data_IF_398781143011
#
_entry.id   IF_398781143011
#
_cell.length_a   1.000
_cell.length_b   1.000
_cell.length_c   1.000
_cell.angle_alpha   90.00
_cell.angle_beta   90.00
_cell.angle_gamma   90.00
#
_symmetry.space_group_name_H-M   'P 1'
#
loop_
_entity.id
_entity.type
_entity.pdbx_description
1 polymer ?
#
# COMPACT_ATOMS: atom_id res chain seq x y z
N UNK A 1 -8.77 -18.70 -10.25
CA UNK A 1 -9.91 -17.30 -10.65
C UNK A 1 -9.00 -16.16 -11.06
N UNK A 2 -8.92 -15.12 -12.14
CA UNK A 2 -7.84 -14.55 -12.55
C UNK A 2 -8.68 -13.04 -12.68
N UNK A 3 -8.47 -11.97 -12.02
CA UNK A 3 -8.51 -10.97 -11.30
C UNK A 3 -7.31 -10.15 -11.70
N UNK A 4 -8.07 -8.34 -12.32
CA UNK A 4 -8.00 -7.26 -13.06
C UNK A 4 -7.67 -6.83 -11.44
N UNK A 5 -6.34 -6.13 -10.86
CA UNK A 5 -6.34 -4.71 -9.65
C UNK A 5 -6.37 -3.75 -10.14
N UNK A 6 -6.71 -2.54 -9.77
CA UNK A 6 -6.80 -1.20 -9.90
C UNK A 6 -6.09 -1.10 -8.33
N UNK A 7 -5.36 0.57 -8.18
CA UNK A 7 -5.03 0.58 -6.91
C UNK A 7 -5.32 2.52 -6.35
N UNK A 8 -6.08 2.20 -5.43
CA UNK A 8 -6.74 3.11 -4.83
C UNK A 8 -5.81 3.43 -3.63
N UNK A 9 -5.63 4.89 -3.67
CA UNK A 9 -4.75 4.81 -2.19
C UNK A 9 -5.88 5.98 -1.11
N UNK A 10 -5.41 5.34 -0.01
CA UNK A 10 -6.27 5.67 1.25
C UNK A 10 -5.55 6.42 2.35
N UNK A 11 -5.87 7.27 3.15
CA UNK A 11 -5.27 7.85 4.33
C UNK A 11 -5.62 7.21 5.60
N UNK A 12 -4.91 6.47 6.37
CA UNK A 12 -5.03 5.76 7.67
C UNK A 12 -4.03 6.30 8.75
N UNK A 13 -4.59 6.35 9.86
CA UNK A 13 -3.82 6.81 11.02
C UNK A 13 -4.66 5.93 12.26
N UNK A 14 -3.18 6.35 13.21
CA UNK A 14 -3.14 5.15 14.37
C UNK A 14 -2.23 4.52 14.44
N UNK A 15 -1.96 3.96 15.52
CA UNK A 15 -0.79 3.01 15.55
C UNK A 15 -1.28 1.48 14.90
N UNK A 16 -2.10 1.23 15.86
CA UNK A 16 -2.33 -0.14 15.54
C UNK A 16 -2.64 -0.50 14.25
N UNK A 17 -3.85 0.22 13.33
CA UNK A 17 -3.88 0.52 12.24
C UNK A 17 -2.76 0.53 11.31
N UNK A 18 -1.69 1.09 11.35
CA UNK A 18 -0.25 1.44 10.88
C UNK A 18 0.12 0.18 10.97
N UNK A 19 0.64 -0.30 11.72
CA UNK A 19 1.30 -1.24 12.21
C UNK A 19 0.74 -2.74 11.21
N UNK A 20 -0.45 -2.91 11.63
CA UNK A 20 -1.15 -4.31 10.51
C UNK A 20 -0.87 -3.70 9.27
N UNK A 21 -1.14 -2.66 8.75
CA UNK A 21 -0.66 -2.28 7.40
C UNK A 21 0.55 -1.91 7.01
N UNK A 22 1.62 -2.32 7.90
CA UNK A 22 3.03 -2.65 7.45
C UNK A 22 3.26 -4.04 7.78
N UNK A 23 2.70 -4.67 8.07
CA UNK A 23 2.39 -6.35 8.40
C UNK A 23 2.36 -6.61 7.00
N UNK A 24 0.95 -5.84 6.52
CA UNK A 24 0.45 -6.73 5.53
C UNK A 24 1.13 -6.08 4.17
N UNK A 25 2.04 -5.41 4.01
CA UNK A 25 3.01 -4.89 2.68
C UNK A 25 1.63 -3.66 2.21
N UNK A 26 0.80 -3.03 2.67
CA UNK A 26 -0.28 -2.11 1.91
C UNK A 26 0.41 -0.57 1.95
N UNK A 27 1.34 0.19 2.31
CA UNK A 27 1.74 1.19 3.21
C UNK A 27 2.52 1.48 1.90
N UNK A 28 2.30 2.47 1.09
CA UNK A 28 2.84 3.42 0.69
C UNK A 28 3.89 4.19 0.84
N UNK A 29 2.97 5.32 1.55
CA UNK A 29 4.11 6.34 2.26
C UNK A 29 3.84 6.21 3.89
N UNK A 30 4.94 5.93 5.19
CA UNK A 30 4.41 6.38 6.11
C UNK A 30 4.75 8.15 6.58
N UNK A 31 3.86 8.70 7.32
CA UNK A 31 4.08 9.98 8.21
C UNK A 31 4.36 9.59 9.45
N UNK A 32 5.54 10.25 10.26
CA UNK A 32 5.39 9.85 11.42
C UNK A 32 6.05 11.39 12.19
N UNK A 33 5.68 11.71 13.28
CA UNK A 33 6.16 12.90 14.05
C UNK A 33 7.33 12.42 14.52
N UNK A 34 8.65 13.22 14.57
CA UNK A 34 9.72 13.29 15.01
C UNK A 34 9.40 12.51 16.42
N UNK A 35 10.74 11.95 17.11
CA UNK A 35 10.58 11.52 18.00
C UNK A 35 9.52 10.81 18.89
N UNK A 36 8.91 9.80 18.15
CA UNK A 36 7.72 9.35 18.49
C UNK A 36 7.43 8.17 17.43
N UNK A 37 6.91 6.46 18.16
CA UNK A 37 6.79 5.62 16.99
C UNK A 37 7.85 4.64 16.93
N UNK A 38 8.92 4.87 17.64
CA UNK A 38 10.35 4.20 17.19
C UNK A 38 10.06 2.94 16.40
N UNK A 39 9.09 2.11 16.99
CA UNK A 39 8.75 0.77 16.53
C UNK A 39 8.18 0.40 15.40
N UNK A 40 6.96 1.19 14.97
CA UNK A 40 6.37 1.60 13.60
C UNK A 40 7.62 2.12 12.72
N UNK A 41 8.51 2.83 13.29
CA UNK A 41 9.60 3.18 12.19
C UNK A 41 10.50 1.91 11.98
N UNK A 42 10.92 1.42 12.78
CA UNK A 42 11.56 0.34 12.68
C UNK A 42 10.73 -1.19 11.59
N UNK A 43 9.55 -0.92 11.93
CA UNK A 43 8.60 -1.64 10.92
C UNK A 43 8.55 -1.32 9.55
N UNK A 44 8.41 0.02 9.49
CA UNK A 44 8.75 0.48 8.09
C UNK A 44 9.98 0.50 7.19
N UNK A 45 11.24 0.64 8.16
CA UNK A 45 12.41 0.56 7.30
C UNK A 45 12.33 -1.10 7.22
N UNK A 46 12.37 -2.10 8.02
CA UNK A 46 11.95 -3.28 7.49
C UNK A 46 11.73 -3.59 6.28
N UNK A 47 10.53 -2.92 5.85
CA UNK A 47 9.55 -3.17 4.66
C UNK A 47 9.93 -2.27 3.82
N UNK A 48 11.29 -1.47 3.78
CA UNK A 48 11.49 -0.37 2.92
C UNK A 48 10.05 0.75 2.43
N UNK A 49 9.42 1.02 3.38
CA UNK A 49 8.50 1.83 3.06
C UNK A 49 8.83 3.23 3.32
N UNK A 50 8.39 4.21 2.38
CA UNK A 50 9.40 5.51 2.55
C UNK A 50 8.63 6.29 3.30
N UNK A 51 8.91 7.17 4.34
CA UNK A 51 8.71 7.82 5.53
C UNK A 51 9.25 9.45 5.57
N UNK A 52 8.06 9.98 5.44
CA UNK A 52 8.37 11.59 5.88
C UNK A 52 7.70 11.95 7.23
N UNK A 53 8.72 12.70 8.12
CA UNK A 53 8.76 13.64 9.00
C UNK A 53 7.85 14.38 9.27
N UNK A 54 6.82 14.27 9.74
CA UNK A 54 5.75 15.89 9.79
C UNK A 54 6.27 16.72 11.27
N UNK A 55 6.08 17.84 11.54
CA UNK A 55 5.64 18.37 12.55
C UNK A 55 4.30 17.99 13.33
N UNK A 56 4.31 17.84 14.54
CA UNK A 56 2.90 18.03 15.46
C UNK A 56 1.73 18.74 14.77
N UNK A 57 2.03 20.12 14.16
CA UNK A 57 1.24 21.06 13.61
C UNK A 57 0.80 20.13 11.92
N UNK A 58 1.40 20.14 11.19
CA UNK A 58 1.18 19.34 10.50
C UNK A 58 0.26 17.76 10.00
N UNK A 59 0.77 17.48 10.78
CA UNK A 59 -0.22 16.19 11.37
C UNK A 59 -1.08 16.37 11.82
N UNK A 60 -1.36 17.43 12.74
CA UNK A 60 -3.05 17.40 13.30
C UNK A 60 -3.88 18.31 11.88
N UNK A 61 -3.51 18.99 11.10
CA UNK A 61 -3.68 19.57 10.06
C UNK A 61 -4.22 18.70 8.94
N UNK A 62 -3.48 17.61 8.50
CA UNK A 62 -3.83 16.45 8.10
C UNK A 62 -5.07 15.67 8.94
N UNK A 63 -4.82 15.23 10.14
CA UNK A 63 -5.35 14.32 10.48
C UNK A 63 -6.13 14.81 11.48
N UNK A 64 -7.44 15.67 11.81
CA UNK A 64 -8.28 16.18 13.19
C UNK A 64 -8.72 15.63 14.04
N UNK A 65 -8.08 14.27 14.35
CA UNK A 65 -8.65 13.29 15.00
C UNK A 65 -7.16 12.40 16.04
N UNK A 66 -7.46 11.72 16.83
CA UNK A 66 -6.59 11.36 17.53
C UNK A 66 -5.57 10.46 16.40
N UNK A 67 -4.49 10.69 16.07
CA UNK A 67 -3.99 9.76 14.80
C UNK A 67 -2.50 9.17 16.17
N UNK A 68 -2.23 9.60 16.98
CA UNK A 68 -0.92 9.12 17.98
C UNK A 68 0.55 9.43 17.10
N UNK A 69 0.43 10.42 16.82
CA UNK A 69 1.46 10.99 16.07
C UNK A 69 2.10 9.51 14.44
N UNK A 70 1.46 8.64 14.01
CA UNK A 70 1.35 8.45 12.75
C UNK A 70 0.53 8.33 11.92
N UNK A 71 0.44 7.96 10.71
CA UNK A 71 -0.45 8.09 9.82
C UNK A 71 0.42 7.24 8.78
N UNK A 72 -0.96 6.87 7.78
CA UNK A 72 -0.18 6.20 6.60
C UNK A 72 -0.82 6.57 5.18
N UNK A 73 -0.25 6.67 3.71
CA UNK A 73 -0.76 6.52 2.90
C UNK A 73 -0.92 4.78 2.24
N UNK A 74 -1.94 4.22 2.50
CA UNK A 74 -2.06 2.66 1.79
C UNK A 74 -2.42 3.14 0.35
N UNK A 75 -2.18 1.20 -0.09
CA UNK A 75 -2.34 0.98 -1.29
C UNK A 75 -3.55 -0.02 -1.26
N UNK A 76 -4.99 0.52 -1.73
CA UNK A 76 -6.05 -0.42 -1.42
C UNK A 76 -6.68 -0.86 -3.15
N UNK A 77 -6.44 -2.60 -2.66
CA UNK A 77 -6.73 -3.23 -4.47
C UNK A 77 -8.53 -3.31 -4.62
N UNK A 78 -8.46 -3.09 -5.83
CA UNK A 78 -9.99 -3.36 -6.42
C UNK A 78 -9.81 -4.58 -7.36
N UNK A 79 -10.37 -5.55 -7.34
CA UNK A 79 -10.37 -6.72 -8.16
C UNK A 79 -11.22 -6.99 -9.21
N UNK A 80 -11.00 -7.04 -10.54
CA UNK A 80 -11.98 -7.11 -11.56
C UNK A 80 -12.43 -8.61 -12.14
N UNK A 81 -12.90 -8.81 -13.40
CA UNK A 81 -12.95 -10.33 -13.64
C UNK A 81 -12.25 -10.03 -15.25
N UNK A 82 -11.54 -11.49 -15.20
CA UNK A 82 -10.74 -11.43 -16.42
C UNK A 82 -11.19 -10.55 -17.63
N UNK A 83 -12.70 -10.43 -18.56
CA UNK A 83 -12.91 -9.81 -19.24
C UNK A 83 -12.69 -8.86 -19.06
N UNK A 84 -12.78 -8.00 -18.30
CA UNK A 84 -12.54 -6.12 -18.09
C UNK A 84 -11.25 -6.01 -18.25
N UNK A 85 -10.36 -6.93 -17.84
CA UNK A 85 -8.70 -6.48 -18.44
C UNK A 85 -8.38 -7.06 -19.74
N UNK A 86 -9.21 -7.78 -20.16
CA UNK A 86 -8.78 -8.28 -21.60
C UNK A 86 -9.66 -7.38 -22.85
N UNK A 87 -10.63 -6.87 -22.34
CA UNK A 87 -11.50 -5.80 -23.12
C UNK A 87 -10.96 -4.06 -23.72
N UNK A 88 -9.85 -3.96 -22.40
CA UNK A 88 -9.28 -2.59 -22.86
C UNK A 88 -8.57 -3.10 -23.76
N UNK A 89 -8.57 -1.42 -24.28
CA UNK A 89 -7.34 -1.89 -25.64
C UNK A 89 -6.62 -1.00 -25.89
N UNK A 90 -6.28 -0.41 -24.46
CA UNK A 90 -4.56 0.21 -24.47
C UNK A 90 -3.56 -0.62 -24.25
N UNK A 91 -2.60 -0.56 -24.77
CA UNK A 91 -1.14 -1.14 -24.76
C UNK A 91 -0.72 -1.13 -23.18
N UNK A 92 -1.33 -1.68 -22.27
CA UNK A 92 -0.51 -1.79 -20.73
C UNK A 92 0.20 -2.98 -20.91
N UNK A 93 1.12 -2.54 -19.96
CA UNK A 93 2.30 -4.48 -19.37
C UNK A 93 1.04 -4.97 -18.60
N UNK A 94 0.81 -6.18 -18.46
CA UNK A 94 0.12 -6.70 -17.81
C UNK A 94 1.20 -7.86 -16.92
N UNK A 95 1.35 -7.95 -15.53
CA UNK A 95 2.16 -8.76 -15.11
C UNK A 95 0.96 -9.92 -14.03
N UNK A 96 1.63 -11.36 -14.49
CA UNK A 96 0.85 -12.78 -14.38
C UNK A 96 1.39 -13.28 -12.94
N UNK A 97 0.48 -13.59 -11.95
CA UNK A 97 1.63 -13.90 -10.52
C UNK A 97 0.70 -15.00 -10.27
N UNK A 98 1.28 -16.55 -10.28
CA UNK A 98 1.01 -17.04 -9.69
C UNK A 98 1.85 -17.84 -8.76
N UNK A 99 0.31 -18.48 -7.70
CA UNK A 99 1.02 -18.70 -6.67
C UNK A 99 1.78 -18.36 -5.53
N UNK A 100 1.08 -17.04 -5.39
CA UNK A 100 1.62 -16.53 -4.51
C UNK A 100 0.54 -16.62 -3.45
N UNK A 101 0.86 -16.71 -1.81
CA UNK A 101 0.21 -17.24 -0.51
C UNK A 101 0.51 -16.26 0.22
N UNK A 102 1.74 -15.59 0.16
CA UNK A 102 2.31 -14.52 1.16
C UNK A 102 1.74 -13.26 0.89
N UNK A 103 0.36 -12.47 1.49
CA UNK A 103 -0.13 -11.33 1.37
C UNK A 103 0.94 -9.69 1.51
N UNK A 104 2.16 -10.11 1.96
CA UNK A 104 3.75 -9.41 2.37
C UNK A 104 4.18 -9.21 0.96
N UNK A 105 4.26 -10.23 0.26
CA UNK A 105 5.41 -10.12 -0.56
C UNK A 105 4.15 -9.49 -2.12
N UNK A 106 2.88 -10.31 -1.93
CA UNK A 106 2.13 -9.27 -2.85
C UNK A 106 1.84 -8.13 -2.89
N UNK A 107 2.05 -7.43 -1.61
CA UNK A 107 2.09 -5.93 -1.61
C UNK A 107 2.82 -5.36 -1.82
N UNK A 108 4.24 -5.94 -1.56
CA UNK A 108 5.03 -5.64 -2.20
C UNK A 108 5.55 -5.23 -3.97
N UNK A 109 5.37 -6.40 -4.59
CA UNK A 109 5.32 -6.59 -5.93
C UNK A 109 4.31 -5.71 -6.59
N UNK A 110 3.37 -5.47 -6.10
CA UNK A 110 1.97 -4.17 -6.33
C UNK A 110 2.43 -3.07 -6.40
N UNK A 111 3.08 -2.58 -4.86
CA UNK A 111 3.67 -1.10 -4.49
C UNK A 111 5.00 -1.09 -5.85
N UNK A 112 5.72 -2.05 -6.02
CA UNK A 112 6.83 -1.85 -7.06
C UNK A 112 6.53 -1.89 -8.62
N UNK A 113 5.39 -2.61 -9.01
CA UNK A 113 4.54 -2.74 -10.48
C UNK A 113 3.93 -1.06 -10.69
N UNK A 114 3.46 -0.57 -9.26
CA UNK A 114 3.03 1.19 -9.66
C UNK A 114 3.85 2.24 -9.80
N UNK A 115 5.34 1.70 -8.89
CA UNK A 115 6.44 2.77 -9.26
C UNK A 115 6.86 2.83 -10.51
N UNK A 116 6.61 1.46 -11.42
CA UNK A 116 7.12 1.32 -12.63
C UNK A 116 6.10 1.83 -13.81
N UNK A 117 4.76 2.01 -13.35
CA UNK A 117 3.75 2.42 -14.16
C UNK A 117 3.13 1.02 -15.06
N UNK A 118 3.24 0.16 -14.18
CA UNK A 118 2.39 -1.37 -14.33
C UNK A 118 1.11 -0.74 -14.08
N UNK A 119 -0.26 -1.00 -14.88
CA UNK A 119 -1.13 -0.92 -14.72
C UNK A 119 -2.20 -1.90 -14.17
N UNK A 120 -2.26 -3.10 -14.73
CA UNK A 120 -2.85 -4.13 -15.01
C UNK A 120 -1.86 -5.60 -14.66
N UNK A 121 -2.52 -6.51 -13.16
CA UNK A 121 -1.82 -7.21 -12.77
C UNK A 121 -2.72 -8.22 -12.40
N UNK A 122 -2.68 -9.40 -13.27
CA UNK A 122 -3.05 -10.65 -12.93
C UNK A 122 -2.71 -11.43 -12.13
N UNK A 123 -3.74 -11.79 -10.84
CA UNK A 123 -3.21 -13.25 -10.08
C UNK A 123 -4.01 -14.54 -9.88
N UNK A 124 -3.70 -15.55 -10.36
CA UNK A 124 -4.41 -16.82 -10.02
C UNK A 124 -4.87 -17.21 -8.55
N UNK A 125 -5.92 -17.12 -8.14
CA UNK A 125 -6.54 -17.75 -6.38
C UNK A 125 -6.68 -18.72 -6.72
N UNK A 126 -6.30 -19.68 -5.64
CA UNK A 126 -6.37 -20.64 -4.93
C UNK A 126 -7.95 -21.08 -4.22
#
# INVERSE_FOLDING_TARGET
>A
MVNKMETNTQLIYGKNTIVEALKNGSVKVLYLEKDQNYDVKELALKNKVEINYLTKVEMNKMINKNHQGCAALIIDYKYYQLEDVTSDKNDSLIIALDGLEDPHNLGAIIRTSVAFGIEKIIITSY
#
